data_IF_929342269851
#
_entry.id   IF_929342269851
#
_cell.length_a   1.000
_cell.length_b   1.000
_cell.length_c   1.000
_cell.angle_alpha   90.00
_cell.angle_beta   90.00
_cell.angle_gamma   90.00
#
_symmetry.space_group_name_H-M   'P 1'
#
loop_
_entity.id
_entity.type
_entity.pdbx_description
1 polymer ?
#
# COMPACT_ATOMS: atom_id res chain seq x y z
N UNK A 1 -29.90 -12.86 1.79
CA UNK A 1 -29.73 -12.13 0.84
C UNK A 1 -30.30 -12.76 -0.78
N UNK A 2 -30.84 -11.48 -1.13
CA UNK A 2 -31.68 -11.87 -2.54
C UNK A 2 -30.80 -12.05 -3.56
N UNK A 3 -30.33 -13.40 -3.84
CA UNK A 3 -29.98 -13.66 -5.19
C UNK A 3 -30.15 -12.93 -6.63
N UNK A 4 -31.53 -12.61 -6.85
CA UNK A 4 -32.09 -11.76 -8.05
C UNK A 4 -31.67 -10.38 -8.06
N UNK A 5 -31.79 -9.96 -7.17
CA UNK A 5 -31.19 -8.70 -6.50
C UNK A 5 -29.53 -8.30 -6.83
N UNK A 6 -28.99 -9.18 -6.38
CA UNK A 6 -27.17 -8.79 -6.69
C UNK A 6 -26.90 -9.33 -8.70
N UNK A 7 -27.86 -10.12 -9.05
CA UNK A 7 -27.49 -10.68 -10.65
C UNK A 7 -28.36 -8.87 -11.30
N UNK A 8 -29.20 -8.14 -10.82
CA UNK A 8 -29.35 -6.95 -11.43
C UNK A 8 -28.66 -6.37 -11.27
N UNK A 9 -27.96 -5.88 -9.81
CA UNK A 9 -27.04 -4.72 -9.75
C UNK A 9 -25.57 -5.31 -10.48
N UNK A 10 -25.25 -6.25 -10.21
CA UNK A 10 -23.73 -6.60 -11.37
C UNK A 10 -24.49 -6.63 -12.62
N UNK A 11 -25.77 -6.44 -13.44
CA UNK A 11 -25.91 -6.58 -14.86
C UNK A 11 -25.65 -5.03 -14.79
N UNK A 12 -26.36 -4.04 -14.53
CA UNK A 12 -26.39 -2.72 -13.80
C UNK A 12 -24.90 -2.24 -13.99
N UNK A 13 -24.08 -2.64 -13.43
CA UNK A 13 -22.50 -2.53 -13.26
C UNK A 13 -21.92 -2.42 -14.99
N UNK A 14 -22.09 -3.60 -15.72
CA UNK A 14 -21.63 -3.76 -17.21
C UNK A 14 -22.53 -3.04 -18.30
N UNK A 15 -23.89 -2.93 -17.91
CA UNK A 15 -24.66 -1.97 -18.25
C UNK A 15 -23.85 -0.34 -18.54
N UNK A 16 -23.55 -0.09 -17.70
CA UNK A 16 -23.23 1.72 -17.09
C UNK A 16 -21.66 1.89 -17.92
N UNK A 17 -22.05 2.93 -18.67
CA UNK A 17 -20.91 3.13 -19.26
C UNK A 17 -19.46 3.79 -18.51
N UNK A 18 -18.15 3.57 -18.98
CA UNK A 18 -17.50 4.26 -18.36
C UNK A 18 -16.93 5.88 -18.42
N UNK A 19 -17.51 6.44 -17.61
CA UNK A 19 -16.70 8.48 -17.82
C UNK A 19 -15.03 8.70 -17.41
N UNK A 20 -14.45 8.34 -18.38
CA UNK A 20 -12.98 8.84 -18.03
C UNK A 20 -12.12 9.82 -18.44
N UNK A 21 -11.39 9.78 -17.52
CA UNK A 21 -10.38 11.66 -17.64
C UNK A 21 -8.82 10.98 -17.36
N UNK A 22 -7.91 11.92 -17.78
CA UNK A 22 -6.78 11.73 -18.01
C UNK A 22 -6.57 12.85 -16.47
N UNK A 23 -5.70 12.36 -15.58
CA UNK A 23 -4.86 13.16 -14.26
C UNK A 23 -3.75 13.65 -14.53
N UNK A 24 -3.49 14.30 -13.70
CA UNK A 24 -1.93 15.31 -13.90
C UNK A 24 -1.65 15.08 -12.23
N UNK A 25 -3.14 14.63 -11.30
CA UNK A 25 -2.58 14.16 -9.67
C UNK A 25 -3.39 13.06 -9.42
N UNK A 26 -2.46 12.47 -8.56
CA UNK A 26 -3.37 10.95 -7.76
C UNK A 26 -4.97 11.50 -6.95
N UNK A 27 -6.05 10.78 -7.31
CA UNK A 27 -7.39 11.73 -7.19
C UNK A 27 -7.28 11.44 -5.69
N UNK A 28 -8.12 12.13 -4.74
CA UNK A 28 -8.33 11.75 -3.14
C UNK A 28 -9.78 11.04 -3.93
N UNK A 29 -10.26 10.59 -2.48
CA UNK A 29 -11.58 9.38 -3.12
C UNK A 29 -12.31 10.44 -2.96
N UNK A 30 -12.67 11.79 -2.44
CA UNK A 30 -13.58 13.05 -3.07
C UNK A 30 -13.95 12.91 -4.13
N UNK A 31 -12.50 13.00 -4.90
CA UNK A 31 -12.27 13.45 -6.46
C UNK A 31 -13.04 12.63 -7.35
N UNK A 32 -13.42 11.45 -7.53
CA UNK A 32 -14.17 10.01 -8.16
C UNK A 32 -15.52 10.25 -7.61
N UNK A 33 -16.29 9.92 -8.59
CA UNK A 33 -18.23 9.63 -7.94
C UNK A 33 -18.29 8.04 -8.21
N UNK A 34 -19.29 7.29 -7.39
CA UNK A 34 -19.38 6.50 -7.10
C UNK A 34 -20.43 5.76 -8.65
N UNK A 35 -19.55 4.73 -8.95
CA UNK A 35 -20.46 4.49 -10.47
C UNK A 35 -18.71 3.85 -11.43
N UNK A 36 -19.24 4.07 -12.73
CA UNK A 36 -18.34 3.94 -13.54
C UNK A 36 -17.82 5.19 -13.96
N UNK A 37 -16.81 5.97 -12.63
CA UNK A 37 -16.07 7.32 -12.89
C UNK A 37 -14.65 6.88 -12.76
N UNK A 38 -13.95 7.28 -13.65
CA UNK A 38 -12.24 6.76 -13.60
C UNK A 38 -11.14 8.49 -14.30
N UNK A 39 -10.31 8.27 -13.41
CA UNK A 39 -9.33 9.18 -13.45
C UNK A 39 -7.70 8.31 -14.13
N UNK A 40 -7.53 8.11 -15.38
CA UNK A 40 -6.49 7.66 -15.94
C UNK A 40 -5.07 8.48 -15.23
N UNK A 41 -3.96 7.75 -15.02
CA UNK A 41 -2.54 8.30 -13.99
C UNK A 41 -1.65 7.57 -15.15
N UNK A 42 -0.62 8.17 -15.67
CA UNK A 42 0.77 7.90 -16.31
C UNK A 42 1.53 7.68 -14.67
N UNK A 43 1.48 6.73 -14.02
CA UNK A 43 2.21 6.34 -12.64
C UNK A 43 3.10 5.21 -12.64
N UNK A 44 3.53 4.99 -11.31
CA UNK A 44 4.59 3.83 -11.30
C UNK A 44 3.81 3.51 -9.78
N UNK A 45 2.85 2.50 -9.64
CA UNK A 45 2.75 1.87 -8.45
C UNK A 45 3.85 0.86 -7.44
N UNK A 46 4.16 1.49 -6.15
CA UNK A 46 4.72 0.65 -5.33
C UNK A 46 3.87 0.14 -4.21
N UNK A 47 4.28 -1.50 -4.03
CA UNK A 47 3.84 -2.45 -2.91
C UNK A 47 4.80 -2.68 -2.20
N UNK A 48 4.76 -2.12 -0.86
CA UNK A 48 5.89 -2.40 -0.06
C UNK A 48 5.04 -3.22 1.41
N UNK A 49 5.54 -4.33 1.31
CA UNK A 49 5.03 -5.26 2.21
C UNK A 49 5.80 -6.06 3.33
N UNK A 50 5.37 -6.59 4.50
CA UNK A 50 6.62 -6.76 5.60
C UNK A 50 6.28 -8.77 5.29
N UNK A 51 7.49 -9.25 4.76
CA UNK A 51 7.67 -10.61 4.31
C UNK A 51 7.55 -11.40 5.47
N UNK A 52 6.78 -12.58 5.25
CA UNK A 52 6.45 -13.36 6.89
C UNK A 52 5.65 -13.25 7.69
N UNK A 53 5.04 -11.97 7.56
CA UNK A 53 4.31 -11.61 8.76
C UNK A 53 3.43 -12.50 9.59
N UNK A 54 2.85 -13.61 8.63
CA UNK A 54 2.15 -14.33 9.47
C UNK A 54 2.65 -15.27 10.32
N UNK A 55 4.03 -15.53 9.80
CA UNK A 55 4.81 -16.20 10.74
C UNK A 55 5.26 -15.34 12.35
N UNK A 56 5.14 -13.93 11.98
CA UNK A 56 5.84 -12.72 12.63
C UNK A 56 4.40 -13.39 14.18
N UNK A 57 3.32 -13.06 13.80
CA UNK A 57 1.76 -13.19 14.60
C UNK A 57 2.01 -14.49 15.18
N UNK A 58 2.62 -15.57 14.34
CA UNK A 58 2.40 -16.91 15.47
C UNK A 58 3.19 -17.74 16.31
N UNK A 59 4.47 -16.81 16.08
CA UNK A 59 5.16 -17.20 16.53
C UNK A 59 6.58 -16.04 17.79
N UNK A 60 5.77 -14.84 18.21
CA UNK A 60 6.15 -13.84 18.74
C UNK A 60 4.64 -13.47 19.34
N UNK A 61 4.56 -12.78 20.36
CA UNK A 61 3.74 -11.79 21.13
C UNK A 61 3.18 -11.05 20.24
N UNK A 62 1.89 -10.78 21.17
CA UNK A 62 1.04 -9.54 20.16
C UNK A 62 1.56 -8.50 20.25
N UNK A 63 1.98 -8.05 21.36
CA UNK A 63 2.92 -6.82 21.31
C UNK A 63 4.20 -6.68 20.46
N UNK A 64 4.98 -7.25 21.03
CA UNK A 64 5.80 -7.66 19.24
C UNK A 64 5.45 -7.52 18.18
N UNK A 65 4.41 -8.52 17.86
CA UNK A 65 3.95 -8.01 16.11
C UNK A 65 3.44 -7.00 15.99
N UNK A 66 2.83 -6.60 16.60
CA UNK A 66 2.00 -4.82 16.75
C UNK A 66 3.17 -3.92 16.64
N UNK A 67 4.77 -4.13 17.66
CA UNK A 67 5.28 -2.90 17.43
C UNK A 67 6.34 -3.14 16.20
N UNK A 68 6.73 -4.37 15.52
CA UNK A 68 7.23 -4.31 14.35
C UNK A 68 6.45 -3.87 13.38
N UNK A 69 5.35 -3.94 13.25
CA UNK A 69 3.87 -3.50 11.84
C UNK A 69 4.01 -1.85 11.90
N UNK A 70 3.80 -1.80 13.45
CA UNK A 70 3.80 -0.20 13.82
C UNK A 70 5.15 0.32 13.18
N UNK A 71 6.64 -0.30 13.42
CA UNK A 71 7.59 0.67 13.14
C UNK A 71 7.84 0.54 11.79
N UNK A 72 7.69 -0.93 11.09
CA UNK A 72 7.77 -0.51 9.90
C UNK A 72 6.74 -0.05 8.40
N UNK A 73 5.55 0.52 9.19
CA UNK A 73 4.83 1.25 8.86
C UNK A 73 4.81 2.33 8.85
N UNK A 74 5.25 3.02 9.98
CA UNK A 74 5.90 4.35 10.29
C UNK A 74 7.13 4.83 9.42
N UNK A 75 8.46 3.47 9.30
CA UNK A 75 9.37 4.27 8.40
C UNK A 75 8.83 4.20 6.68
N UNK A 76 7.88 3.44 6.59
CA UNK A 76 7.75 3.33 5.12
C UNK A 76 6.75 4.73 4.67
N UNK A 77 5.96 4.90 5.50
CA UNK A 77 4.83 6.46 4.97
C UNK A 77 5.89 7.54 5.01
N UNK A 78 7.11 7.59 6.19
CA UNK A 78 7.91 8.71 5.80
C UNK A 78 8.67 8.81 4.62
N UNK A 79 9.17 7.56 4.32
CA UNK A 79 10.20 7.40 3.00
C UNK A 79 9.63 7.32 2.01
N UNK A 80 8.45 6.89 1.45
CA UNK A 80 7.42 6.92 1.06
C UNK A 80 7.17 8.63 0.74
N UNK A 81 6.76 9.38 1.19
CA UNK A 81 6.25 10.85 1.49
C UNK A 81 7.77 11.82 1.42
N UNK A 82 8.83 11.28 1.67
CA UNK A 82 9.81 12.23 1.29
C UNK A 82 10.31 11.95 -0.39
N UNK A 83 10.58 11.05 -0.63
CA UNK A 83 10.56 10.28 -2.16
C UNK A 83 9.27 10.96 -3.41
N UNK A 84 8.56 11.88 -2.82
CA UNK A 84 7.28 12.16 -3.37
C UNK A 84 6.55 11.08 -4.19
N UNK A 85 6.39 10.19 -3.17
CA UNK A 85 4.95 9.31 -3.30
C UNK A 85 3.75 9.84 -2.64
N UNK A 86 2.46 9.29 -3.48
CA UNK A 86 1.55 9.44 -2.56
C UNK A 86 0.83 8.31 -2.41
N UNK A 87 0.81 8.04 -0.78
CA UNK A 87 0.33 6.68 0.00
C UNK A 87 -1.18 6.65 -0.36
N UNK A 88 -1.65 5.39 -1.01
CA UNK A 88 -3.19 5.75 -1.39
C UNK A 88 -3.95 4.37 -0.67
N UNK A 89 -3.10 3.40 0.23
CA UNK A 89 -3.87 2.46 0.79
C UNK A 89 -3.04 1.84 1.95
N UNK A 90 -3.23 1.51 2.90
CA UNK A 90 -3.01 0.57 3.65
C UNK A 90 -3.61 -0.65 4.29
N UNK A 91 -2.89 -1.82 3.96
CA UNK A 91 -3.89 -3.23 4.28
C UNK A 91 -3.21 -3.89 4.73
N UNK A 92 -3.09 -3.89 6.45
CA UNK A 92 -2.71 -4.45 7.39
C UNK A 92 -1.39 -4.36 7.26
N UNK A 93 -0.16 -4.93 7.08
CA UNK A 93 1.18 -4.50 7.10
C UNK A 93 1.72 -4.33 5.99
N UNK A 94 0.94 -4.14 5.07
CA UNK A 94 1.39 -3.42 3.21
C UNK A 94 0.40 -2.31 3.30
N UNK A 95 1.87 -0.88 2.44
CA UNK A 95 1.57 -0.30 1.82
C UNK A 95 1.45 0.36 0.35
N UNK A 96 0.26 1.34 0.11
CA UNK A 96 0.84 1.28 -1.53
C UNK A 96 0.63 2.53 -1.36
N UNK A 97 1.35 2.71 -2.89
CA UNK A 97 2.00 4.40 -3.37
C UNK A 97 2.02 4.41 -4.37
N UNK A 98 1.80 5.74 -5.09
CA UNK A 98 1.80 5.76 -6.33
C UNK A 98 2.79 7.27 -6.33
N UNK A 99 3.57 7.15 -7.39
CA UNK A 99 4.52 8.40 -8.00
C UNK A 99 4.03 8.26 -9.53
N UNK A 100 4.31 9.47 -9.56
CA UNK A 100 3.61 10.61 -11.06
C UNK A 100 4.46 11.16 -11.45
N UNK A 101 4.36 11.30 -13.18
CA UNK A 101 5.50 13.07 -13.05
C UNK A 101 6.84 12.73 -13.55
N UNK A 102 7.83 13.95 -13.94
CA UNK A 102 9.24 13.56 -13.97
C UNK A 102 9.74 12.05 -13.01
N UNK A 103 10.75 11.61 -13.09
CA UNK A 103 11.51 10.68 -12.43
C UNK A 103 10.46 9.75 -11.54
N UNK A 104 9.61 9.42 -11.99
CA UNK A 104 8.89 8.40 -11.23
C UNK A 104 9.06 7.06 -11.14
N UNK A 105 9.54 6.42 -11.77
CA UNK A 105 10.59 5.41 -12.01
C UNK A 105 11.81 4.94 -10.63
N UNK A 106 12.93 6.55 -11.14
CA UNK A 106 13.83 6.79 -10.26
C UNK A 106 13.54 6.66 -8.88
N UNK A 107 12.21 7.21 -8.48
CA UNK A 107 11.54 7.92 -7.24
C UNK A 107 10.86 6.63 -6.29
N UNK A 108 10.63 5.66 -7.09
CA UNK A 108 10.05 4.59 -6.62
C UNK A 108 11.25 3.44 -6.26
N UNK A 109 12.34 3.51 -7.06
CA UNK A 109 13.05 2.44 -7.00
C UNK A 109 13.99 3.06 -5.81
N UNK A 110 14.42 4.10 -5.40
CA UNK A 110 15.28 4.72 -4.45
C UNK A 110 14.41 4.61 -2.91
N UNK A 111 12.78 4.62 -3.28
CA UNK A 111 12.07 4.30 -2.06
C UNK A 111 12.00 2.85 -1.93
N UNK A 112 12.47 2.20 -2.37
CA UNK A 112 12.03 0.60 -2.43
C UNK A 112 13.83 0.25 -1.82
N UNK A 113 14.96 0.69 -2.15
CA UNK A 113 16.31 0.64 -1.41
C UNK A 113 16.46 1.52 -0.06
N UNK A 114 15.52 2.53 0.01
CA UNK A 114 15.62 3.28 1.31
C UNK A 114 14.50 2.46 2.39
N UNK A 115 13.89 1.64 1.86
CA UNK A 115 13.00 0.73 2.90
C UNK A 115 13.87 -0.26 3.10
N UNK A 116 14.35 -1.16 2.59
CA UNK A 116 15.05 -2.08 3.17
C UNK A 116 15.95 -1.80 3.59
N UNK A 117 17.09 -0.75 3.19
CA UNK A 117 17.84 0.05 4.30
C UNK A 117 17.54 0.14 5.51
N UNK A 118 16.01 0.79 5.63
CA UNK A 118 15.63 0.81 7.25
C UNK A 118 15.25 -0.15 7.77
N UNK A 119 15.00 -1.66 7.26
CA UNK A 119 14.26 -2.43 7.63
C UNK A 119 15.99 -2.87 8.44
N UNK A 120 17.20 -3.53 7.37
CA UNK A 120 18.21 -3.49 7.75
C UNK A 120 19.06 -3.27 9.24
N UNK A 121 18.97 -1.37 8.72
CA UNK A 121 19.81 -0.62 9.51
C UNK A 121 18.99 -0.10 10.69
N UNK A 122 17.73 -0.23 11.04
CA UNK A 122 17.26 0.90 11.90
C UNK A 122 16.57 -0.19 13.18
N UNK A 123 15.23 -1.25 11.62
CA UNK A 123 14.04 -1.63 12.37
C UNK A 123 15.09 -3.25 13.36
N UNK A 124 15.62 -3.52 12.68
CA UNK A 124 15.89 -5.15 13.07
C UNK A 124 17.02 -4.95 14.14
N UNK A 125 17.87 -4.06 14.33
CA UNK A 125 18.68 -3.12 15.23
C UNK A 125 18.13 -3.22 16.42
N UNK A 126 17.31 -2.06 16.10
CA UNK A 126 16.04 -1.55 17.35
C UNK A 126 15.19 -2.52 18.27
N UNK A 127 14.79 -3.88 17.32
CA UNK A 127 13.93 -4.62 17.90
C UNK A 127 14.96 -5.87 18.52
N UNK A 128 16.62 -5.75 17.96
CA UNK A 128 17.01 -6.72 18.59
C UNK A 128 17.78 -6.16 19.83
N UNK A 129 17.96 -4.74 20.18
CA UNK A 129 18.30 -3.99 21.30
C UNK A 129 17.47 -4.27 22.80
N UNK A 130 15.97 -3.90 22.37
CA UNK A 130 14.84 -3.61 22.94
C UNK A 130 14.63 -5.23 23.55
N UNK A 131 14.49 -6.36 22.74
CA UNK A 131 13.86 -7.72 23.21
C UNK A 131 15.17 -8.69 23.19
N UNK A 132 16.48 -8.48 22.81
CA UNK A 132 17.36 -9.31 22.80
C UNK A 132 17.23 -11.05 22.31
N UNK A 133 17.34 -11.86 23.74
CA UNK A 133 17.69 -13.64 23.00
C UNK A 133 15.57 -13.96 22.72
N UNK A 134 14.83 -12.99 23.24
CA UNK A 134 13.34 -13.25 22.84
C UNK A 134 12.87 -12.91 21.08
N UNK A 135 13.74 -12.70 20.64
CA UNK A 135 13.68 -12.59 19.38
C UNK A 135 15.05 -12.96 17.98
N UNK A 136 15.98 -13.32 18.98
CA UNK A 136 16.95 -13.62 18.03
C UNK A 136 17.01 -14.65 17.20
N UNK A 137 16.19 -15.24 16.87
CA UNK A 137 15.43 -15.67 15.73
C UNK A 137 14.63 -14.78 14.49
N UNK A 138 14.11 -13.90 15.10
CA UNK A 138 13.40 -12.63 14.12
C UNK A 138 14.34 -12.00 13.41
N UNK A 139 13.97 -12.26 12.44
CA UNK A 139 14.75 -10.89 11.05
C UNK A 139 13.67 -10.38 10.17
N UNK A 140 13.24 -9.09 10.60
CA UNK A 140 12.20 -8.50 10.08
C UNK A 140 12.70 -8.26 8.44
N UNK A 141 12.14 -8.40 7.63
CA UNK A 141 12.09 -8.72 5.85
C UNK A 141 10.90 -7.74 5.32
N UNK A 142 11.19 -7.26 4.29
CA UNK A 142 10.65 -6.59 3.49
C UNK A 142 10.31 -7.34 1.94
N UNK A 143 8.84 -7.03 1.59
CA UNK A 143 9.04 -7.61 0.32
C UNK A 143 8.48 -6.28 -0.82
N UNK A 144 9.29 -6.21 -1.85
CA UNK A 144 9.15 -4.51 -2.56
C UNK A 144 8.17 -5.02 -4.13
N UNK A 145 6.93 -5.05 -4.36
CA UNK A 145 6.28 -5.17 -5.64
C UNK A 145 6.54 -3.92 -6.39
N UNK A 146 6.70 -3.82 -7.42
CA UNK A 146 6.70 -2.21 -8.51
C UNK A 146 5.65 -2.96 -9.79
N UNK A 147 4.73 -2.41 -10.07
CA UNK A 147 4.46 -2.33 -11.13
C UNK A 147 3.85 -0.78 -11.86
N UNK A 148 4.27 -0.62 -13.40
CA UNK A 148 4.64 0.17 -14.29
C UNK A 148 2.72 0.46 -14.48
N UNK A 149 2.29 1.16 -14.38
CA UNK A 149 0.74 1.69 -14.62
C UNK A 149 0.36 2.21 -15.43
N UNK A 150 0.43 1.86 -17.10
CA UNK A 150 0.37 2.65 -17.77
C UNK A 150 -1.55 2.59 -17.70
N UNK A 151 -2.06 3.66 -17.97
CA UNK A 151 -3.79 3.72 -16.98
C UNK A 151 -4.68 3.45 -16.23
N UNK A 152 -3.01 3.58 -15.51
CA UNK A 152 -4.12 3.10 -13.60
C UNK A 152 -5.77 3.86 -13.58
N UNK A 153 -6.91 3.14 -13.67
CA UNK A 153 -8.31 3.95 -13.29
C UNK A 153 -8.19 3.91 -12.10
N UNK A 154 -8.26 5.09 -11.28
CA UNK A 154 -8.75 5.63 -9.87
C UNK A 154 -10.14 5.73 -9.61
N UNK A 155 -11.15 4.69 -9.42
CA UNK A 155 -12.21 5.04 -9.21
C UNK A 155 -13.29 3.99 -8.44
N UNK A 156 -12.68 2.70 -8.06
CA UNK A 156 -13.60 2.05 -7.22
C UNK A 156 -12.53 1.64 -6.03
N UNK A 157 -10.80 1.61 -6.30
CA UNK A 157 -10.61 1.15 -4.85
C UNK A 157 -10.14 2.21 -3.43
N UNK A 158 -10.90 3.33 -3.34
CA UNK A 158 -10.76 4.59 -2.91
C UNK A 158 -11.92 4.20 -1.34
N UNK A 159 -12.77 3.79 -1.59
CA UNK A 159 -14.30 4.08 -0.57
C UNK A 159 -13.79 2.51 0.27
N UNK A 160 -13.07 1.33 -0.23
CA UNK A 160 -13.20 0.08 0.88
C UNK A 160 -12.56 -0.06 2.03
N UNK A 161 -11.58 1.05 1.87
CA UNK A 161 -10.60 1.24 2.66
C UNK A 161 -10.67 2.59 4.10
N UNK A 162 -11.60 3.39 4.05
CA UNK A 162 -11.80 4.30 4.74
C UNK A 162 -12.67 4.09 5.47
N UNK A 163 -13.07 2.73 5.43
CA UNK A 163 -14.25 2.26 7.02
C UNK A 163 -13.67 1.27 8.30
N UNK A 164 -12.68 0.76 7.63
CA UNK A 164 -11.64 0.12 8.41
C UNK A 164 -10.60 0.71 9.81
N UNK A 165 -10.47 2.17 10.02
CA UNK A 165 -9.84 2.32 11.22
C UNK A 165 -10.13 3.49 12.15
#
# INVERSE_FOLDING_TARGET
>A
MNSTQLATDVAAFFATKWVTRNGQVVPEATSVTLGNDAVKLNGVVLYADLAESTNLVRNYSSEIAAEVYKSYLHCASKIIKNNGGVITAFDGDRVMAVYIGVDKETKAMRTALALNHAVIKIINPALSKEYGTKVKDLVVRQAVGRGVIQNYAVGFLNRSVSKCI
#
